data_IF_137456036199
#
_entry.id   IF_137456036199
#
_cell.length_a   1.000
_cell.length_b   1.000
_cell.length_c   1.000
_cell.angle_alpha   90.00
_cell.angle_beta   90.00
_cell.angle_gamma   90.00
#
_symmetry.space_group_name_H-M   'P 1'
#
loop_
_entity.id
_entity.type
_entity.pdbx_description
1 polymer ?
#
# COMPACT_ATOMS: atom_id res chain seq x y z
N UNK A 1 23.92 16.90 2.49
CA UNK A 1 22.56 16.83 3.30
C UNK A 1 21.32 16.37 2.46
N UNK A 2 21.30 14.95 3.14
CA UNK A 2 20.07 14.60 2.39
C UNK A 2 18.69 15.07 2.92
N UNK A 3 17.70 15.08 2.06
CA UNK A 3 16.48 16.09 2.16
C UNK A 3 15.56 15.57 3.18
N UNK A 4 14.97 16.29 3.87
CA UNK A 4 14.19 16.03 5.56
C UNK A 4 12.83 15.38 4.86
N UNK A 5 12.77 13.92 4.83
CA UNK A 5 10.99 12.98 4.97
C UNK A 5 10.16 13.92 4.65
N UNK A 6 9.47 15.46 5.30
CA UNK A 6 9.13 15.95 5.44
C UNK A 6 8.75 16.85 3.75
N UNK A 7 10.06 17.46 3.56
CA UNK A 7 10.28 18.15 2.30
C UNK A 7 10.32 17.29 0.95
N UNK A 8 10.53 16.00 1.25
CA UNK A 8 10.15 15.41 0.16
C UNK A 8 8.97 14.93 0.02
N UNK A 9 7.99 14.39 0.87
CA UNK A 9 6.50 14.39 1.01
C UNK A 9 5.97 15.64 0.25
N UNK A 10 6.17 16.61 0.56
CA UNK A 10 5.60 18.30 0.25
C UNK A 10 5.86 18.18 -1.60
N UNK A 11 7.25 17.99 -1.87
CA UNK A 11 7.52 18.28 -3.12
C UNK A 11 6.91 17.14 -3.79
N UNK A 12 6.33 16.07 -3.37
CA UNK A 12 5.60 14.81 -4.44
C UNK A 12 4.61 15.08 -4.23
N UNK A 13 4.18 15.69 -3.48
CA UNK A 13 2.31 16.22 -3.66
C UNK A 13 2.15 17.20 -4.19
N UNK A 14 3.07 18.06 -4.57
CA UNK A 14 2.97 19.06 -5.55
C UNK A 14 2.68 18.88 -7.13
N UNK A 15 4.04 17.72 -7.19
CA UNK A 15 4.58 17.25 -8.42
C UNK A 15 2.92 16.38 -9.19
N UNK A 16 2.68 15.72 -7.85
CA UNK A 16 1.22 15.02 -8.23
C UNK A 16 -0.13 15.93 -8.88
N UNK A 17 0.11 16.77 -7.71
CA UNK A 17 -1.20 17.86 -8.25
C UNK A 17 -0.37 18.90 -9.83
N UNK A 18 0.36 18.95 -9.74
CA UNK A 18 0.80 19.42 -10.99
C UNK A 18 0.57 18.57 -12.15
N UNK A 19 0.54 17.53 -12.25
CA UNK A 19 0.88 16.03 -12.83
C UNK A 19 -0.96 15.72 -13.76
N UNK A 20 -1.52 16.01 -12.12
CA UNK A 20 -3.18 15.84 -12.63
C UNK A 20 -3.91 16.72 -13.21
N UNK A 21 -3.38 18.23 -12.90
CA UNK A 21 -3.69 19.50 -14.12
C UNK A 21 -3.46 19.34 -14.94
N UNK A 22 -2.20 19.48 -15.39
CA UNK A 22 -1.80 18.48 -16.95
C UNK A 22 -2.41 17.81 -17.77
N UNK A 23 -3.47 17.09 -17.13
CA UNK A 23 -4.36 15.48 -17.34
C UNK A 23 -5.40 15.82 -17.73
N UNK A 24 -5.98 16.35 -18.90
CA UNK A 24 -6.87 16.99 -19.57
C UNK A 24 -7.65 15.58 -19.74
N UNK A 25 -7.54 14.44 -20.01
CA UNK A 25 -8.33 13.19 -20.16
C UNK A 25 -7.47 12.13 -19.14
N UNK A 26 -8.37 12.08 -17.85
CA UNK A 26 -8.36 11.43 -16.60
C UNK A 26 -8.02 10.04 -17.20
N UNK A 27 -9.43 9.38 -17.90
CA UNK A 27 -9.47 8.45 -18.25
C UNK A 27 -8.22 7.18 -18.97
N UNK A 28 -8.28 8.31 -19.84
CA UNK A 28 -7.22 8.08 -20.93
C UNK A 28 -5.68 7.76 -20.47
N UNK A 29 -5.66 8.51 -19.19
CA UNK A 29 -4.34 8.30 -18.76
C UNK A 29 -4.20 6.88 -17.97
N UNK A 30 -4.90 6.86 -17.17
CA UNK A 30 -5.20 5.24 -16.90
C UNK A 30 -5.65 4.09 -17.65
N UNK A 31 -5.94 4.12 -19.27
CA UNK A 31 -6.42 2.83 -19.82
C UNK A 31 -5.49 2.10 -20.21
N UNK A 32 -3.95 2.35 -20.64
CA UNK A 32 -3.29 1.67 -20.86
C UNK A 32 -2.73 0.36 -19.45
N UNK A 33 -2.70 1.03 -18.39
CA UNK A 33 -2.41 0.31 -17.17
C UNK A 33 -3.44 -0.46 -16.72
N UNK A 34 -5.16 -0.14 -17.19
CA UNK A 34 -5.94 -1.11 -17.11
C UNK A 34 -6.01 -2.10 -17.82
N UNK A 35 -5.36 -2.01 -19.06
CA UNK A 35 -5.85 -2.86 -20.10
C UNK A 35 -4.89 -4.26 -20.28
N UNK A 36 -3.19 -3.65 -19.77
CA UNK A 36 -2.41 -4.61 -19.44
C UNK A 36 -3.03 -5.04 -18.25
N UNK A 37 -3.23 -4.71 -17.02
CA UNK A 37 -4.25 -5.68 -16.09
C UNK A 37 -4.70 -7.12 -16.53
N UNK A 38 -6.11 -6.83 -17.35
CA UNK A 38 -7.01 -7.76 -17.96
C UNK A 38 -6.48 -8.22 -19.39
N UNK A 39 -5.39 -7.97 -19.79
CA UNK A 39 -5.03 -8.45 -20.70
C UNK A 39 -3.73 -9.76 -20.16
N UNK A 40 -3.21 -9.59 -18.51
CA UNK A 40 -2.17 -10.63 -17.68
C UNK A 40 -3.54 -11.71 -17.45
N UNK A 41 -4.80 -11.60 -16.86
CA UNK A 41 -5.49 -12.64 -16.95
C UNK A 41 -6.28 -13.20 -17.60
N UNK A 42 -6.20 -12.46 -19.09
CA UNK A 42 -6.43 -13.39 -20.35
C UNK A 42 -6.05 -14.24 -20.44
N UNK A 43 -4.36 -13.82 -20.52
CA UNK A 43 -3.49 -14.33 -21.21
C UNK A 43 -2.96 -15.94 -20.54
N UNK A 44 -3.50 -15.62 -18.69
CA UNK A 44 -3.26 -16.37 -17.81
C UNK A 44 -4.41 -17.53 -17.82
N UNK A 45 -5.54 -17.05 -18.04
CA UNK A 45 -6.78 -17.92 -18.33
C UNK A 45 -6.66 -18.70 -19.97
N UNK A 46 -5.72 -18.55 -20.67
CA UNK A 46 -5.56 -19.08 -22.26
C UNK A 46 -6.81 -18.48 -22.62
N UNK A 47 -7.01 -17.35 -22.72
CA UNK A 47 -7.71 -16.81 -24.05
C UNK A 47 -9.36 -16.57 -22.99
N UNK A 48 -10.11 -17.86 -22.19
CA UNK A 48 -11.05 -17.39 -21.39
C UNK A 48 -11.37 -16.46 -20.83
N UNK A 49 -12.25 -15.66 -21.27
CA UNK A 49 -12.85 -14.30 -20.47
C UNK A 49 -13.63 -14.86 -19.10
N UNK A 50 -14.07 -16.11 -19.17
CA UNK A 50 -15.16 -16.16 -17.40
C UNK A 50 -13.94 -16.88 -16.76
N UNK A 51 -12.93 -17.37 -17.01
CA UNK A 51 -11.99 -17.81 -16.32
C UNK A 51 -10.59 -16.53 -15.87
N UNK A 52 -10.88 -16.11 -17.46
CA UNK A 52 -10.19 -14.32 -16.68
C UNK A 52 -10.56 -13.41 -15.54
N UNK A 53 -11.68 -13.54 -15.39
CA UNK A 53 -12.77 -12.66 -14.56
C UNK A 53 -12.59 -13.34 -12.89
N UNK A 54 -12.99 -14.59 -13.06
CA UNK A 54 -12.69 -15.92 -12.05
C UNK A 54 -11.21 -15.10 -10.93
N UNK A 55 -10.15 -15.38 -11.86
CA UNK A 55 -8.56 -15.28 -11.86
C UNK A 55 -8.37 -13.75 -11.28
N UNK A 56 -9.11 -12.48 -11.63
CA UNK A 56 -8.85 -11.35 -11.20
C UNK A 56 -9.55 -11.21 -9.87
N UNK A 57 -10.79 -12.03 -9.37
CA UNK A 57 -11.43 -11.76 -8.65
C UNK A 57 -10.62 -12.62 -7.40
N UNK A 58 -9.58 -13.94 -7.55
CA UNK A 58 -9.20 -14.34 -6.90
C UNK A 58 -7.91 -13.64 -6.37
N UNK A 59 -7.19 -13.34 -6.94
CA UNK A 59 -6.10 -11.78 -7.17
C UNK A 59 -6.70 -10.75 -6.12
N UNK A 60 -7.63 -10.46 -6.30
CA UNK A 60 -8.17 -9.06 -5.33
C UNK A 60 -8.17 -9.55 -4.74
N UNK A 61 -8.95 -10.97 -3.54
CA UNK A 61 -9.15 -11.56 -2.59
C UNK A 61 -8.26 -11.85 -2.07
N UNK A 62 -6.94 -11.97 -2.59
CA UNK A 62 -5.72 -12.59 -1.60
C UNK A 62 -5.01 -11.53 -1.29
N UNK A 63 -5.09 -10.50 -2.07
CA UNK A 63 -4.49 -8.91 -1.76
C UNK A 63 -5.24 -8.24 -0.20
N UNK A 64 -6.57 -8.61 -0.79
CA UNK A 64 -7.72 -7.59 0.77
C UNK A 64 -6.71 -8.55 1.59
N UNK A 65 -6.82 -10.27 1.64
CA UNK A 65 -6.15 -11.18 3.13
C UNK A 65 -5.26 -10.64 3.71
N UNK A 66 -4.12 -10.42 2.71
CA UNK A 66 -2.64 -10.27 2.78
C UNK A 66 -2.83 -8.54 3.79
N UNK A 67 -3.38 -7.75 3.07
CA UNK A 67 -3.69 -6.62 3.63
C UNK A 67 -4.31 -6.76 5.17
N UNK A 68 -5.24 -7.03 5.35
CA UNK A 68 -6.10 -7.50 6.70
C UNK A 68 -5.08 -8.31 7.78
N UNK A 69 -4.24 -9.12 7.36
CA UNK A 69 -3.34 -9.72 8.33
C UNK A 69 -1.99 -8.86 8.48
N UNK A 70 -1.71 -8.41 7.30
CA UNK A 70 -0.89 -6.98 7.71
C UNK A 70 -1.20 -6.07 8.85
N UNK A 71 -2.45 -5.27 8.41
CA UNK A 71 -3.13 -4.46 9.99
C UNK A 71 -2.94 -5.07 11.31
N UNK A 72 -2.96 -6.35 11.23
CA UNK A 72 -3.56 -7.30 13.09
C UNK A 72 -2.28 -7.48 13.44
N UNK A 73 -1.19 -7.66 12.68
CA UNK A 73 0.12 -8.20 12.96
C UNK A 73 0.72 -6.83 13.55
N UNK A 74 0.73 -5.33 12.96
CA UNK A 74 0.79 -3.79 12.90
C UNK A 74 0.63 -3.83 14.37
N UNK A 75 -0.88 -4.05 14.40
CA UNK A 75 -1.37 -3.48 15.76
C UNK A 75 -0.88 -4.51 17.05
N UNK A 76 -0.67 -5.83 16.87
CA UNK A 76 -0.28 -6.67 17.91
C UNK A 76 0.84 -6.72 18.02
N UNK A 77 1.93 -5.93 16.77
CA UNK A 77 3.39 -5.24 17.26
C UNK A 77 3.24 -4.18 18.02
N UNK A 78 2.68 -3.12 17.70
CA UNK A 78 2.25 -1.74 18.48
C UNK A 78 1.62 -2.08 19.79
N UNK A 79 0.97 -2.64 20.29
CA UNK A 79 0.53 -3.39 21.92
C UNK A 79 1.38 -3.65 22.35
N UNK A 80 2.16 -4.66 21.70
CA UNK A 80 3.76 -5.03 22.62
C UNK A 80 4.58 -4.34 22.85
N UNK A 81 4.97 -3.69 22.04
CA UNK A 81 6.18 -2.33 21.82
C UNK A 81 5.36 -1.20 23.24
N UNK A 82 4.32 -1.27 23.37
CA UNK A 82 3.76 -0.38 24.53
C UNK A 82 3.62 -0.72 25.74
N UNK A 83 3.43 -2.57 26.01
CA UNK A 83 3.34 -3.12 26.41
C UNK A 83 4.39 -3.24 27.35
N UNK A 84 6.16 -3.36 26.59
CA UNK A 84 7.17 -3.34 26.71
C UNK A 84 7.62 -2.37 27.35
N UNK A 85 7.05 -0.97 26.86
CA UNK A 85 7.63 0.25 27.62
C UNK A 85 6.71 0.62 28.68
N UNK A 86 5.54 0.20 28.59
CA UNK A 86 5.07 0.51 30.08
C UNK A 86 5.64 -0.52 31.42
N UNK A 87 6.52 -2.29 31.18
CA UNK A 87 6.92 -2.79 31.87
C UNK A 87 8.53 -2.48 32.18
N UNK A 88 9.10 -1.47 31.21
CA UNK A 88 10.17 -0.93 31.32
C UNK A 88 10.08 0.23 32.58
N UNK A 89 9.14 0.74 32.47
CA UNK A 89 8.78 1.98 32.97
C UNK A 89 8.31 1.38 34.46
N UNK A 90 7.73 0.57 34.54
CA UNK A 90 7.15 -0.18 36.02
C UNK A 90 8.38 -0.53 36.98
N UNK A 91 9.42 -1.21 36.03
CA UNK A 91 10.54 -2.18 36.48
C UNK A 91 11.56 -0.78 37.15
N UNK A 92 11.40 0.50 37.22
CA UNK A 92 12.00 1.80 37.43
C UNK A 92 13.46 2.19 36.74
N UNK A 93 12.55 2.37 35.49
CA UNK A 93 13.41 2.85 34.44
C UNK A 93 14.92 3.54 34.88
N UNK A 94 15.62 2.75 35.34
CA UNK A 94 16.94 3.32 36.04
C UNK A 94 18.11 3.97 35.07
N UNK A 95 18.34 4.70 35.59
CA UNK A 95 19.51 5.63 35.69
C UNK A 95 20.01 6.40 34.26
N UNK A 96 19.98 7.28 34.19
CA UNK A 96 20.37 8.46 33.70
C UNK A 96 20.49 9.92 34.50
N UNK A 97 20.73 9.88 35.83
CA UNK A 97 21.20 11.03 36.65
C UNK A 97 22.31 11.65 35.62
#
# INVERSE_FOLDING_TARGET
MPIPASEQSLAASIAAHESWANTPNRSARTAPARRALDEKFLEQAGGDPQRAEHLRSAYFKRLALKSAQSRRRAREATEAARAAEAELEALGGGGLA
#
